data_IF_517216250052
#
_entry.id   IF_517216250052
#
_cell.length_a   1.000
_cell.length_b   1.000
_cell.length_c   1.000
_cell.angle_alpha   90.00
_cell.angle_beta   90.00
_cell.angle_gamma   90.00
#
_symmetry.space_group_name_H-M   'P 1'
#
loop_
_entity.id
_entity.type
_entity.pdbx_description
1 polymer ?
#
# COMPACT_ATOMS: atom_id res chain seq x y z
N UNK A 1 -21.16 10.67 6.41
CA UNK A 1 -20.15 11.10 5.92
C UNK A 1 -19.60 11.75 6.12
N UNK A 2 -18.14 12.14 6.57
CA UNK A 2 -17.88 13.42 6.87
C UNK A 2 -17.27 14.20 5.73
N UNK A 3 -18.35 14.47 4.81
CA UNK A 3 -17.86 15.37 3.26
C UNK A 3 -17.58 16.71 3.98
N UNK A 4 -17.20 17.48 5.06
CA UNK A 4 -17.07 18.63 5.68
C UNK A 4 -15.64 19.13 6.45
N UNK A 5 -15.24 17.78 7.00
CA UNK A 5 -14.71 17.69 8.17
C UNK A 5 -13.41 18.81 8.08
N UNK A 6 -12.88 18.87 6.16
CA UNK A 6 -11.90 19.69 6.38
C UNK A 6 -12.14 20.83 6.08
N UNK A 7 -13.38 21.66 5.21
CA UNK A 7 -13.51 22.63 5.32
C UNK A 7 -12.91 23.96 6.20
N UNK A 8 -12.30 24.96 6.03
CA UNK A 8 -12.28 26.31 6.86
C UNK A 8 -13.17 26.22 7.95
N UNK A 9 -12.93 27.21 9.10
CA UNK A 9 -14.12 27.03 10.19
C UNK A 9 -15.64 27.60 9.51
N UNK A 10 -14.77 28.92 8.79
CA UNK A 10 -15.98 29.71 8.43
C UNK A 10 -16.85 29.09 6.91
N UNK A 11 -16.37 28.14 7.15
CA UNK A 11 -17.12 27.64 5.63
C UNK A 11 -18.87 27.29 4.86
N UNK A 12 -19.14 28.07 4.72
CA UNK A 12 -21.19 28.09 4.73
C UNK A 12 -21.33 26.72 4.56
N UNK A 13 -20.80 26.10 3.78
CA UNK A 13 -21.35 24.28 3.95
C UNK A 13 -21.42 23.80 5.42
N UNK A 14 -20.51 23.64 5.89
CA UNK A 14 -20.40 23.67 7.41
C UNK A 14 -21.85 23.40 8.05
N UNK A 15 -22.53 24.34 8.11
CA UNK A 15 -24.20 24.77 8.68
C UNK A 15 -25.15 24.43 7.60
N UNK A 16 -25.17 23.44 6.45
CA UNK A 16 -25.95 23.39 5.62
C UNK A 16 -26.52 22.18 5.67
N UNK A 17 -26.58 21.85 6.78
CA UNK A 17 -26.98 20.25 7.03
C UNK A 17 -28.05 19.72 6.57
N UNK A 18 -29.32 20.39 5.61
CA UNK A 18 -30.10 19.62 4.96
C UNK A 18 -29.85 19.44 3.54
N UNK A 19 -28.22 19.69 3.26
CA UNK A 19 -27.62 19.48 1.37
C UNK A 19 -26.82 17.93 2.27
N UNK A 20 -26.62 17.76 3.06
CA UNK A 20 -25.98 16.43 3.54
C UNK A 20 -26.63 15.80 4.58
N UNK A 21 -25.87 15.51 5.97
CA UNK A 21 -26.43 14.29 6.63
C UNK A 21 -27.11 14.99 7.90
N UNK A 22 -27.70 15.73 7.72
CA UNK A 22 -28.61 16.63 8.61
C UNK A 22 -27.71 16.99 9.85
N UNK A 23 -26.48 16.64 9.88
CA UNK A 23 -25.52 17.15 10.32
C UNK A 23 -24.98 18.24 10.63
N UNK A 24 -24.33 18.80 11.31
CA UNK A 24 -23.28 19.92 11.84
C UNK A 24 -21.69 19.86 11.82
N UNK A 25 -20.47 19.93 11.15
CA UNK A 25 -19.59 19.84 10.96
C UNK A 25 -18.64 20.85 11.38
N UNK A 26 -18.01 20.88 12.70
CA UNK A 26 -17.45 21.83 13.34
C UNK A 26 -15.90 21.52 13.70
N UNK A 27 -15.53 20.06 13.42
CA UNK A 27 -14.17 19.97 13.87
C UNK A 27 -13.53 20.52 13.49
N UNK A 28 -12.16 21.03 13.68
CA UNK A 28 -10.91 20.83 13.09
C UNK A 28 -10.18 20.02 12.19
N UNK A 29 -9.43 20.45 11.33
CA UNK A 29 -8.78 19.40 10.56
C UNK A 29 -7.54 19.23 11.47
N UNK A 30 -7.50 17.71 11.67
CA UNK A 30 -5.92 17.30 12.65
C UNK A 30 -4.62 18.25 12.31
N UNK A 31 -3.87 18.60 13.44
CA UNK A 31 -2.55 19.04 12.88
C UNK A 31 -2.02 17.90 12.82
N UNK A 32 -1.48 18.35 11.45
CA UNK A 32 -0.43 16.93 10.78
C UNK A 32 0.84 17.28 11.40
N UNK A 33 1.20 15.99 11.83
CA UNK A 33 2.54 15.05 12.68
C UNK A 33 3.52 15.29 11.81
N UNK A 34 4.36 16.13 12.22
CA UNK A 34 5.98 16.02 11.57
C UNK A 34 6.72 14.76 12.02
N UNK A 35 7.67 14.16 10.76
CA UNK A 35 8.45 13.47 11.15
C UNK A 35 9.11 13.66 12.85
N UNK A 36 9.83 14.83 12.93
CA UNK A 36 10.32 15.32 14.14
C UNK A 36 9.59 15.21 15.24
N UNK A 37 7.97 15.24 15.04
CA UNK A 37 7.44 15.03 16.35
C UNK A 37 6.71 13.36 16.35
N UNK A 38 6.96 12.58 15.28
CA UNK A 38 6.69 11.45 15.72
C UNK A 38 8.19 10.73 16.41
N UNK A 39 8.89 11.01 15.72
CA UNK A 39 10.45 10.75 16.09
C UNK A 39 11.00 10.52 18.16
N UNK A 40 10.46 11.87 18.10
CA UNK A 40 10.31 12.26 19.87
C UNK A 40 9.30 11.31 20.75
N UNK A 41 7.67 11.12 19.90
CA UNK A 41 7.08 10.30 20.56
C UNK A 41 7.60 8.45 20.47
N UNK A 42 8.37 8.03 19.77
CA UNK A 42 8.85 7.07 19.50
C UNK A 42 10.08 7.02 20.78
N UNK A 43 10.99 7.81 20.74
CA UNK A 43 11.82 7.86 21.32
C UNK A 43 11.81 7.33 22.67
N UNK A 44 12.65 6.20 23.33
CA UNK A 44 12.46 5.49 24.70
C UNK A 44 11.85 4.33 24.43
N UNK A 45 10.52 4.18 23.62
CA UNK A 45 9.95 3.20 23.60
C UNK A 45 11.25 1.70 22.87
N UNK A 46 10.40 0.37 24.17
CA UNK A 46 10.98 -0.78 23.30
C UNK A 46 10.16 -1.56 22.47
N UNK A 47 10.66 -1.70 21.04
CA UNK A 47 10.06 -2.05 20.09
C UNK A 47 9.62 -3.87 20.74
N UNK A 48 8.79 -4.63 20.97
CA UNK A 48 8.64 -6.27 21.08
C UNK A 48 8.55 -6.86 19.67
N UNK A 49 9.28 -7.39 18.50
CA UNK A 49 9.17 -7.85 17.26
C UNK A 49 8.50 -9.35 17.77
N UNK A 50 7.28 -9.26 17.05
CA UNK A 50 6.77 -10.96 17.28
C UNK A 50 4.83 -10.77 18.10
N UNK A 51 4.43 -12.07 17.89
CA UNK A 51 3.25 -11.95 18.53
C UNK A 51 3.35 -12.19 19.44
N UNK A 52 2.79 -11.35 20.74
CA UNK A 52 2.33 -11.78 22.14
C UNK A 52 1.78 -13.16 22.05
N UNK A 53 2.38 -14.19 22.30
CA UNK A 53 1.72 -15.24 23.08
C UNK A 53 0.84 -15.22 24.34
N UNK A 54 -0.85 -15.29 23.52
CA UNK A 54 -1.50 -15.31 24.74
C UNK A 54 -1.36 -16.40 25.51
N UNK A 55 -0.70 -16.96 26.67
CA UNK A 55 -0.71 -17.56 27.34
C UNK A 55 -2.50 -17.58 28.22
N UNK A 56 -3.15 -18.53 27.52
CA UNK A 56 -5.09 -18.59 28.30
C UNK A 56 -4.50 -18.99 29.99
N UNK A 57 -4.81 -18.19 30.88
CA UNK A 57 -4.72 -18.10 32.46
C UNK A 57 -5.96 -19.20 32.80
N UNK A 58 -5.30 -20.40 32.61
CA UNK A 58 -6.88 -21.69 33.51
C UNK A 58 -6.84 -20.80 34.69
N UNK A 59 -8.48 -21.18 34.58
CA UNK A 59 -9.24 -20.93 35.68
C UNK A 59 -9.56 -22.14 36.09
N UNK A 60 -9.12 -22.19 37.69
CA UNK A 60 -9.57 -23.22 38.31
C UNK A 60 -11.44 -23.39 38.62
N UNK A 61 -11.87 -24.54 38.85
CA UNK A 61 -13.12 -25.11 39.14
C UNK A 61 -13.89 -26.09 38.06
N UNK A 62 -14.61 -26.96 38.53
CA UNK A 62 -14.64 -27.93 39.49
C UNK A 62 -15.29 -29.52 38.60
N UNK A 63 -14.61 -30.24 39.53
CA UNK A 63 -14.75 -32.15 38.79
C UNK A 63 -16.10 -32.83 38.97
N UNK A 64 -17.07 -32.97 37.84
CA UNK A 64 -17.55 -34.28 38.42
C UNK A 64 -17.50 -35.62 36.94
N UNK A 65 -17.05 -36.35 36.85
CA UNK A 65 -17.01 -37.88 36.98
C UNK A 65 -18.38 -38.20 36.00
N UNK A 66 -18.12 -39.50 34.86
CA UNK A 66 -16.94 -40.12 34.76
C UNK A 66 -17.54 -40.79 33.53
N UNK A 67 -16.74 -41.54 32.38
CA UNK A 67 -16.32 -42.91 32.06
C UNK A 67 -17.87 -43.21 30.60
N UNK A 68 -17.51 -43.35 29.18
CA UNK A 68 -17.08 -44.58 28.78
C UNK A 68 -16.87 -44.50 27.18
N UNK A 69 -16.46 -45.40 26.71
CA UNK A 69 -15.14 -45.48 25.57
C UNK A 69 -16.07 -45.99 24.24
N UNK A 70 -15.65 -45.40 23.04
CA UNK A 70 -14.65 -46.14 21.75
C UNK A 70 -15.96 -45.76 20.18
N UNK A 71 -15.55 -45.51 19.13
CA UNK A 71 -15.23 -45.52 18.22
C UNK A 71 -16.32 -44.84 16.89
N UNK A 72 -15.19 -43.78 16.29
CA UNK A 72 -14.69 -44.55 14.36
C UNK A 72 -15.74 -43.97 13.74
N UNK A 73 -15.49 -43.10 12.82
CA UNK A 73 -15.84 -42.63 11.48
C UNK A 73 -17.03 -41.74 11.37
N UNK A 74 -17.08 -40.89 10.24
CA UNK A 74 -18.63 -40.45 9.78
C UNK A 74 -18.21 -38.75 9.59
N UNK A 75 -17.50 -38.38 7.99
CA UNK A 75 -17.76 -37.08 7.67
C UNK A 75 -19.19 -36.45 7.54
N UNK A 76 -19.58 -35.44 8.32
CA UNK A 76 -20.68 -34.30 7.55
C UNK A 76 -20.71 -32.92 7.37
N UNK A 77 -20.97 -32.40 6.29
CA UNK A 77 -20.57 -30.96 6.04
C UNK A 77 -21.98 -30.36 6.83
N UNK A 78 -22.09 -29.49 8.20
CA UNK A 78 -22.54 -28.87 8.85
C UNK A 78 -22.45 -27.33 8.73
N UNK A 79 -23.02 -26.69 7.49
CA UNK A 79 -23.40 -25.39 7.30
C UNK A 79 -23.85 -24.37 8.57
N UNK A 80 -23.17 -23.48 8.68
CA UNK A 80 -22.88 -22.42 9.61
C UNK A 80 -24.58 -21.87 9.35
N UNK A 81 -25.07 -22.00 9.93
CA UNK A 81 -26.56 -21.09 10.11
C UNK A 81 -26.32 -20.19 11.37
N UNK A 82 -26.61 -19.02 10.56
CA UNK A 82 -26.08 -17.51 11.21
C UNK A 82 -27.30 -17.50 12.62
N UNK A 83 -26.72 -16.91 13.52
CA UNK A 83 -27.73 -17.10 14.93
C UNK A 83 -28.24 -15.09 14.80
N UNK A 84 -29.26 -15.01 15.17
CA UNK A 84 -29.83 -13.26 15.22
C UNK A 84 -28.67 -12.40 16.35
N UNK A 85 -28.93 -11.68 16.00
CA UNK A 85 -28.45 -10.58 16.44
C UNK A 85 -29.29 -9.79 17.64
N UNK A 86 -28.82 -10.08 18.70
CA UNK A 86 -29.35 -9.92 19.96
C UNK A 86 -29.04 -8.12 20.39
N UNK A 87 -29.04 -6.92 20.23
CA UNK A 87 -28.25 -5.60 20.54
C UNK A 87 -29.30 -5.39 22.23
N UNK A 88 -28.15 -5.62 22.98
CA UNK A 88 -28.37 -4.98 24.23
C UNK A 88 -26.69 -4.98 24.52
N UNK A 89 -26.03 -3.50 24.85
CA UNK A 89 -26.84 -2.45 25.83
C UNK A 89 -25.49 -2.34 26.90
N UNK A 90 -24.52 -1.54 26.24
CA UNK A 90 -23.48 -0.68 27.73
C UNK A 90 -22.30 -0.82 26.38
N UNK A 91 -22.22 0.25 25.80
CA UNK A 91 -20.99 1.04 25.00
C UNK A 91 -20.56 1.34 26.41
N UNK A 92 -19.20 0.39 26.69
CA UNK A 92 -18.15 1.09 27.58
C UNK A 92 -17.66 2.38 27.17
N UNK A 93 -17.57 3.89 27.12
CA UNK A 93 -16.63 4.71 26.61
C UNK A 93 -15.30 4.29 26.27
N UNK A 94 -14.78 3.79 25.53
CA UNK A 94 -13.35 3.57 25.42
C UNK A 94 -13.04 4.39 25.74
N UNK A 95 -11.56 4.52 26.01
CA UNK A 95 -10.75 5.66 26.66
C UNK A 95 -9.96 6.10 25.34
N UNK A 96 -10.04 7.67 25.75
CA UNK A 96 -9.62 8.57 24.69
C UNK A 96 -8.18 7.74 23.97
N UNK A 97 -8.10 7.44 22.44
CA UNK A 97 -6.48 7.07 22.39
C UNK A 97 -5.47 8.14 22.19
N UNK A 98 -4.68 7.78 22.89
CA UNK A 98 -3.43 8.85 23.05
C UNK A 98 -2.83 9.09 21.67
N UNK A 99 -2.19 10.26 20.95
CA UNK A 99 -1.27 10.01 19.69
C UNK A 99 -0.86 8.96 19.80
N UNK A 100 0.12 8.66 20.86
CA UNK A 100 1.13 8.00 21.17
C UNK A 100 0.68 6.35 20.70
N UNK A 101 -0.59 5.97 21.36
CA UNK A 101 -1.12 5.11 21.25
C UNK A 101 -1.12 4.04 19.70
N UNK A 102 -1.05 5.50 18.52
CA UNK A 102 -1.13 4.59 17.49
C UNK A 102 0.43 4.08 16.65
N UNK A 103 1.79 3.93 17.56
CA UNK A 103 2.66 3.61 16.83
C UNK A 103 2.78 1.96 17.52
N UNK A 104 2.42 1.18 17.01
CA UNK A 104 2.72 -0.10 17.42
C UNK A 104 3.97 -0.94 16.56
N UNK A 105 4.29 -0.34 15.92
CA UNK A 105 5.90 -0.68 15.55
C UNK A 105 6.88 0.46 14.90
N UNK A 106 7.95 0.12 15.40
CA UNK A 106 8.31 1.26 14.26
C UNK A 106 9.60 0.48 13.22
N UNK A 107 9.42 1.20 11.36
CA UNK A 107 9.60 0.53 10.16
C UNK A 107 11.35 1.04 10.74
N UNK A 108 12.31 0.02 9.80
CA UNK A 108 13.37 0.78 9.63
C UNK A 108 13.54 2.59 9.37
N UNK A 109 12.80 2.60 7.97
CA UNK A 109 12.96 4.15 7.49
C UNK A 109 12.61 5.12 8.34
N UNK A 110 12.13 4.76 9.63
CA UNK A 110 12.42 6.32 11.00
C UNK A 110 13.78 6.56 11.00
N UNK A 111 14.85 5.25 10.99
CA UNK A 111 16.35 5.79 11.04
C UNK A 111 16.95 6.47 9.85
N UNK A 112 16.66 7.05 8.68
CA UNK A 112 16.44 8.02 7.42
C UNK A 112 16.82 8.96 8.06
N UNK A 113 17.88 10.01 7.69
CA UNK A 113 18.30 10.84 7.83
C UNK A 113 17.07 12.06 7.76
N UNK A 114 16.60 12.11 6.57
CA UNK A 114 15.38 12.90 5.56
C UNK A 114 14.16 12.78 6.65
N UNK A 115 13.92 11.83 6.97
CA UNK A 115 12.66 11.01 7.71
C UNK A 115 12.09 12.29 8.89
N UNK A 116 13.21 12.81 9.55
CA UNK A 116 12.65 13.75 9.89
C UNK A 116 11.75 15.24 9.92
N UNK A 117 12.25 14.79 8.42
CA UNK A 117 11.93 16.38 7.75
C UNK A 117 10.38 16.15 7.13
N UNK A 118 9.77 14.83 6.88
CA UNK A 118 8.64 14.21 6.33
C UNK A 118 7.86 15.00 7.35
N UNK A 119 6.68 15.51 6.68
CA UNK A 119 5.22 15.94 6.87
C UNK A 119 4.58 14.80 7.16
N UNK A 120 3.95 14.06 7.99
CA UNK A 120 3.64 12.93 8.46
C UNK A 120 2.12 12.69 8.91
N UNK A 121 1.47 13.03 6.99
CA UNK A 121 0.11 12.53 7.29
C UNK A 121 -0.18 11.26 7.30
N UNK A 122 -1.77 10.85 8.24
CA UNK A 122 -1.63 9.27 8.01
C UNK A 122 -1.60 8.82 6.86
N UNK A 123 -0.49 8.74 5.91
CA UNK A 123 -0.53 8.48 4.21
C UNK A 123 0.14 8.25 3.54
N UNK A 124 1.48 7.38 3.79
CA UNK A 124 1.94 6.55 3.31
C UNK A 124 1.45 5.59 2.66
N UNK A 125 0.57 5.35 2.19
CA UNK A 125 -0.28 3.46 0.79
C UNK A 125 0.84 3.46 0.42
N UNK A 126 1.25 2.81 1.78
CA UNK A 126 2.50 1.57 0.87
C UNK A 126 2.05 0.93 -0.19
N UNK A 127 1.04 0.01 -0.17
CA UNK A 127 0.10 -0.48 -1.18
C UNK A 127 -0.06 0.26 -2.56
N UNK A 128 -0.45 1.83 -2.83
CA UNK A 128 -0.11 2.34 -4.05
C UNK A 128 1.41 2.69 -4.04
N UNK A 129 1.95 3.01 -3.73
CA UNK A 129 3.56 3.46 -3.44
C UNK A 129 4.15 2.04 -4.00
N UNK A 130 4.27 1.26 -3.38
CA UNK A 130 4.88 -0.07 -4.42
C UNK A 130 4.31 -0.11 -5.70
N UNK A 131 2.98 0.07 -5.88
CA UNK A 131 2.39 -0.40 -7.61
C UNK A 131 3.15 0.60 -8.49
N UNK A 132 3.05 2.02 -8.00
CA UNK A 132 3.37 2.91 -8.76
C UNK A 132 4.75 2.71 -9.22
N UNK A 133 5.53 2.78 -7.83
CA UNK A 133 7.26 2.46 -8.68
C UNK A 133 7.25 1.22 -9.58
N UNK A 134 6.73 -0.01 -9.10
CA UNK A 134 6.80 -1.02 -10.05
C UNK A 134 6.14 -0.52 -11.14
N UNK A 135 5.17 0.23 -11.67
CA UNK A 135 4.62 0.03 -13.06
C UNK A 135 5.41 1.39 -13.82
N UNK A 136 6.21 1.85 -13.21
CA UNK A 136 7.30 2.82 -13.70
C UNK A 136 8.37 2.23 -13.82
N UNK A 137 8.87 1.90 -13.49
CA UNK A 137 9.88 0.81 -13.75
C UNK A 137 9.67 -0.30 -14.76
N UNK A 138 8.57 -1.15 -14.58
CA UNK A 138 8.57 -1.81 -15.56
C UNK A 138 8.21 -0.81 -16.80
N UNK A 139 7.07 0.12 -16.78
CA UNK A 139 6.96 0.85 -18.17
C UNK A 139 8.18 2.00 -18.41
N UNK A 140 9.13 1.55 -17.85
CA UNK A 140 10.65 2.52 -18.55
C UNK A 140 11.11 1.22 -19.13
N UNK A 141 11.54 0.07 -18.68
CA UNK A 141 11.87 -1.00 -18.64
C UNK A 141 11.60 -1.56 -20.16
N UNK A 142 10.35 -1.38 -20.59
CA UNK A 142 9.81 -2.14 -21.51
C UNK A 142 9.18 -1.22 -22.46
N UNK A 143 9.74 0.02 -22.19
CA UNK A 143 9.70 1.22 -23.18
C UNK A 143 8.54 1.08 -23.52
N UNK A 144 7.49 1.65 -23.04
CA UNK A 144 5.73 1.95 -22.98
C UNK A 144 5.54 3.02 -23.23
N UNK A 145 5.15 3.34 -24.22
CA UNK A 145 4.37 4.79 -24.79
C UNK A 145 3.78 5.24 -23.47
N UNK A 146 3.50 6.50 -23.05
CA UNK A 146 2.85 6.73 -22.31
C UNK A 146 3.44 6.60 -20.48
N UNK A 147 4.07 5.45 -20.57
CA UNK A 147 4.63 5.05 -19.49
C UNK A 147 5.67 5.04 -18.67
N UNK A 148 6.65 5.34 -19.75
CA UNK A 148 8.36 4.96 -19.98
C UNK A 148 8.32 6.76 -18.42
N UNK A 149 9.08 6.25 -17.47
CA UNK A 149 10.03 7.70 -17.25
C UNK A 149 11.08 8.15 -18.21
N UNK A 150 11.52 7.98 -19.21
CA UNK A 150 12.58 7.99 -20.20
C UNK A 150 12.02 8.83 -21.35
N UNK A 151 11.69 9.74 -21.06
CA UNK A 151 11.21 10.67 -22.73
C UNK A 151 11.67 11.69 -22.65
N UNK A 152 11.53 12.29 -23.50
CA UNK A 152 12.44 13.27 -23.94
C UNK A 152 11.95 14.42 -23.35
N UNK A 153 11.58 15.36 -22.07
CA UNK A 153 11.62 16.02 -21.41
C UNK A 153 13.23 15.80 -20.79
N UNK A 154 12.88 14.50 -19.74
CA UNK A 154 13.90 13.67 -19.21
C UNK A 154 15.04 13.75 -19.87
N UNK A 155 15.65 14.10 -21.09
CA UNK A 155 16.39 13.39 -22.15
C UNK A 155 16.78 15.11 -22.43
N UNK A 156 16.29 15.69 -22.56
CA UNK A 156 16.77 17.26 -22.02
C UNK A 156 17.32 17.89 -20.67
N UNK A 157 16.66 17.58 -19.89
CA UNK A 157 17.46 17.96 -18.40
C UNK A 157 18.37 17.08 -18.48
N UNK A 158 18.92 16.06 -18.66
CA UNK A 158 20.38 15.60 -18.89
C UNK A 158 21.06 16.26 -19.44
N UNK A 159 20.80 17.04 -20.49
CA UNK A 159 21.51 18.12 -21.45
C UNK A 159 21.36 19.47 -20.30
N UNK A 160 20.84 19.85 -19.65
CA UNK A 160 20.84 21.40 -18.74
C UNK A 160 21.88 21.06 -17.59
N UNK A 161 21.68 19.66 -17.37
CA UNK A 161 22.58 19.25 -16.12
C UNK A 161 23.93 18.81 -16.65
N UNK A 162 24.18 18.82 -17.66
CA UNK A 162 25.26 18.35 -18.35
C UNK A 162 26.39 17.13 -17.95
N UNK A 163 25.12 15.96 -17.80
CA UNK A 163 25.25 15.10 -17.53
C UNK A 163 24.91 13.82 -19.11
N UNK A 164 25.49 12.64 -18.65
CA UNK A 164 25.12 11.67 -19.71
C UNK A 164 24.81 12.04 -21.04
N UNK A 165 25.87 12.92 -21.86
CA UNK A 165 25.95 13.57 -23.26
C UNK A 165 25.44 12.37 -23.85
N UNK A 166 25.96 11.06 -24.27
CA UNK A 166 25.54 10.02 -25.08
C UNK A 166 23.65 9.99 -25.10
N UNK A 167 23.19 9.89 -24.26
CA UNK A 167 21.73 9.54 -23.71
C UNK A 167 21.30 11.00 -24.07
N UNK A 168 21.83 12.00 -24.56
CA UNK A 168 20.68 13.59 -24.82
C UNK A 168 19.90 13.34 -26.32
N UNK A 169 19.00 14.05 -26.64
CA UNK A 169 18.45 14.31 -27.56
C UNK A 169 19.25 14.71 -28.73
N UNK A 170 19.25 13.96 -29.92
CA UNK A 170 19.94 14.35 -31.18
C UNK A 170 19.34 14.68 -32.26
N UNK A 171 19.32 15.70 -33.23
CA UNK A 171 18.48 15.94 -34.38
C UNK A 171 19.25 15.09 -35.39
N UNK A 172 18.39 13.73 -36.12
CA UNK A 172 18.54 13.44 -36.82
C UNK A 172 18.36 13.87 -38.48
N UNK A 173 18.80 13.32 -39.33
CA UNK A 173 18.95 13.59 -40.70
C UNK A 173 17.32 13.98 -41.68
N UNK A 174 16.31 14.33 -40.48
CA UNK A 174 14.97 14.71 -41.14
C UNK A 174 14.78 15.97 -40.11
N UNK A 175 15.47 16.31 -38.84
CA UNK A 175 14.66 17.38 -37.74
C UNK A 175 14.16 16.74 -37.16
N UNK A 176 13.61 15.33 -37.21
CA UNK A 176 13.51 14.47 -36.37
C UNK A 176 14.23 14.53 -34.97
N UNK A 177 13.97 14.56 -33.68
CA UNK A 177 14.65 14.47 -32.64
C UNK A 177 14.73 12.62 -31.91
N UNK A 178 15.62 12.48 -32.66
CA UNK A 178 16.21 11.36 -32.05
C UNK A 178 16.67 11.17 -30.77
N UNK A 179 16.14 9.62 -30.05
CA UNK A 179 16.30 9.59 -28.70
C UNK A 179 17.33 8.45 -28.42
N UNK A 180 18.78 8.88 -27.81
CA UNK A 180 19.33 7.22 -28.26
C UNK A 180 19.29 6.25 -27.14
N UNK A 181 19.34 4.93 -27.66
CA UNK A 181 18.40 3.92 -26.55
C UNK A 181 19.11 3.86 -25.02
N UNK A 182 18.44 4.30 -24.02
CA UNK A 182 19.39 3.64 -22.98
C UNK A 182 19.97 2.47 -22.70
N UNK A 183 20.89 2.48 -21.75
CA UNK A 183 21.77 1.19 -21.31
C UNK A 183 20.32 0.02 -21.07
N UNK A 184 19.48 0.72 -20.19
CA UNK A 184 18.26 -0.09 -19.45
C UNK A 184 17.01 -0.44 -20.58
N UNK A 185 17.04 -0.02 -21.80
CA UNK A 185 16.08 -0.75 -22.75
C UNK A 185 16.05 -2.15 -23.40
N UNK A 186 14.65 -2.59 -22.75
CA UNK A 186 15.43 -4.41 -23.39
C UNK A 186 14.06 -3.51 -25.10
N UNK A 187 16.08 -4.34 -26.01
CA UNK A 187 15.16 -4.58 -27.57
C UNK A 187 14.02 -6.02 -26.99
N UNK A 188 13.81 -6.14 -28.51
CA UNK A 188 12.41 -6.80 -28.10
C UNK A 188 12.87 -8.32 -28.06
N UNK A 189 13.90 -8.76 -28.43
CA UNK A 189 14.29 -10.13 -27.68
C UNK A 189 14.46 -10.45 -26.41
N UNK A 190 15.09 -9.74 -25.50
CA UNK A 190 15.11 -9.40 -24.71
C UNK A 190 13.57 -9.01 -23.91
N UNK A 191 12.36 -8.21 -24.04
CA UNK A 191 11.53 -8.41 -24.01
C UNK A 191 10.36 -9.47 -23.71
N UNK A 192 11.02 -10.14 -24.73
CA UNK A 192 10.03 -11.56 -25.12
C UNK A 192 10.64 -12.18 -24.05
N UNK A 193 11.72 -12.55 -23.90
CA UNK A 193 12.61 -13.27 -22.81
C UNK A 193 12.13 -12.98 -21.06
N UNK A 194 11.91 -11.86 -20.99
CA UNK A 194 11.02 -10.91 -20.06
C UNK A 194 9.43 -11.70 -19.61
N UNK A 195 8.89 -11.16 -20.49
CA UNK A 195 7.96 -11.36 -20.83
C UNK A 195 7.19 -12.87 -20.38
N UNK A 196 8.38 -13.50 -21.03
CA UNK A 196 7.85 -15.44 -21.02
C UNK A 196 8.02 -15.60 -19.50
N UNK A 197 9.10 -15.21 -18.93
CA UNK A 197 9.24 -15.46 -17.35
C UNK A 197 8.52 -14.96 -16.74
N UNK A 198 8.01 -13.85 -16.81
CA UNK A 198 6.62 -13.09 -15.75
C UNK A 198 5.32 -14.30 -16.17
N UNK A 199 5.33 -14.54 -17.54
CA UNK A 199 4.17 -15.39 -17.95
C UNK A 199 3.98 -16.53 -17.01
N UNK A 200 5.40 -16.89 -17.29
CA UNK A 200 5.50 -18.84 -16.41
C UNK A 200 5.55 -18.50 -15.17
N UNK A 201 5.90 -17.26 -14.53
CA UNK A 201 5.76 -17.65 -12.90
C UNK A 201 5.24 -18.04 -12.20
N UNK A 202 4.74 -18.52 -11.23
CA UNK A 202 3.63 -19.40 -10.28
C UNK A 202 4.49 -19.09 -8.70
N UNK A 203 3.42 -18.13 -8.33
CA UNK A 203 3.57 -18.14 -6.90
C UNK A 203 2.80 -19.07 -6.04
N UNK A 204 3.28 -19.01 -4.62
CA UNK A 204 2.10 -20.17 -3.15
C UNK A 204 1.02 -19.38 -3.17
N UNK A 205 -0.14 -20.14 -3.08
CA UNK A 205 -1.54 -19.68 -2.83
C UNK A 205 -1.88 -18.71 -2.12
N UNK A 206 -2.36 -17.79 -2.44
CA UNK A 206 -2.89 -16.20 -1.67
C UNK A 206 -1.66 -15.34 -1.42
N UNK A 207 -0.34 -15.34 -2.64
CA UNK A 207 0.22 -14.63 -2.49
C UNK A 207 0.38 -13.60 -3.84
N UNK A 208 0.35 -14.01 -4.63
CA UNK A 208 -0.06 -12.96 -5.67
C UNK A 208 -1.20 -13.53 -6.77
N UNK A 209 -1.38 -12.64 -7.55
CA UNK A 209 -2.36 -13.44 -8.67
C UNK A 209 -2.06 -13.69 -10.06
N UNK A 210 -2.43 -14.52 -10.89
CA UNK A 210 -2.17 -15.25 -11.51
C UNK A 210 -1.54 -14.39 -12.88
N UNK A 211 -0.08 -14.05 -12.88
CA UNK A 211 1.04 -13.33 -14.07
C UNK A 211 1.16 -13.55 -15.16
N UNK A 212 0.35 -14.90 -15.69
CA UNK A 212 0.06 -15.27 -17.25
C UNK A 212 -0.82 -14.10 -17.99
N UNK A 213 -2.18 -14.02 -16.70
CA UNK A 213 -3.05 -13.29 -17.18
C UNK A 213 -3.29 -11.59 -17.63
N UNK A 214 -1.81 -10.93 -16.83
CA UNK A 214 -1.47 -9.98 -16.48
C UNK A 214 -0.32 -9.62 -18.23
N UNK A 215 0.33 -10.24 -18.53
CA UNK A 215 1.12 -10.12 -19.38
C UNK A 215 0.73 -10.38 -21.21
N UNK A 216 0.73 -10.00 -21.87
CA UNK A 216 0.23 -9.23 -23.47
C UNK A 216 1.86 -9.94 -24.24
N UNK A 217 1.93 -10.96 -25.09
CA UNK A 217 3.03 -11.60 -25.83
C UNK A 217 3.11 -10.93 -26.87
N UNK A 218 2.01 -10.26 -27.27
CA UNK A 218 2.03 -9.76 -29.00
C UNK A 218 2.49 -8.09 -28.74
N UNK A 219 2.43 -7.51 -27.59
CA UNK A 219 2.93 -6.27 -27.20
C UNK A 219 4.04 -6.22 -26.49
N UNK A 220 4.59 -6.76 -25.75
CA UNK A 220 5.32 -6.90 -25.08
C UNK A 220 5.35 -6.29 -23.76
N UNK A 221 3.74 -6.19 -23.23
CA UNK A 221 4.10 -5.40 -21.97
C UNK A 221 2.85 -6.14 -21.03
N UNK A 222 3.29 -5.34 -19.79
CA UNK A 222 2.62 -5.99 -18.56
C UNK A 222 1.27 -5.03 -18.22
N UNK A 223 0.18 -5.22 -18.01
CA UNK A 223 -0.91 -4.60 -17.22
C UNK A 223 -1.90 -5.52 -16.77
N UNK A 224 -2.53 -4.75 -15.67
CA UNK A 224 -3.71 -5.35 -15.02
C UNK A 224 -3.37 -6.33 -13.61
N UNK A 225 -1.74 -5.20 -12.85
CA UNK A 225 -1.04 -6.14 -11.68
C UNK A 225 -2.08 -5.23 -10.41
N UNK A 226 -2.04 -5.90 -9.76
CA UNK A 226 -2.32 -5.44 -8.40
C UNK A 226 -1.44 -4.98 -7.59
N UNK A 227 -1.60 -4.28 -6.50
CA UNK A 227 -0.94 -3.60 -5.71
C UNK A 227 0.00 -5.01 -4.63
N UNK A 228 -0.96 -6.32 -4.94
CA UNK A 228 -0.42 -7.50 -4.09
C UNK A 228 0.69 -7.92 -4.87
N UNK A 229 0.53 -7.75 -6.43
CA UNK A 229 1.66 -8.62 -7.26
C UNK A 229 2.83 -7.98 -7.19
N UNK A 230 3.21 -6.22 -6.55
CA UNK A 230 4.15 -5.75 -6.85
C UNK A 230 5.28 -5.70 -5.35
#
# INVERSE_FOLDING_TARGET
>A
MGHRRWLTQNHVFRRRKKEFDNTEEMELAPITMSGSSALRMLQGRVFVLGKKVVVAKKGKGKKKGKDSEKGIEGSEKQKRKRAPNKKSGNVARKPEKKPEDCFKKKSIFFDLEYWEHNKLRHNLDVMHIEKNVFENLIGTLLDIDSKTKDGLNARLDLGEIGIRSSLQPHEGDKGKTELPHAPFNMYKEKKEILCTVVKNCRTPDGCASNFSRCVNMKELTLTGLKSHDC
#
